data_IF_037147562976
#
_entry.id   IF_037147562976
#
_cell.length_a   1.000
_cell.length_b   1.000
_cell.length_c   1.000
_cell.angle_alpha   90.00
_cell.angle_beta   90.00
_cell.angle_gamma   90.00
#
_symmetry.space_group_name_H-M   'P 1'
#
loop_
_entity.id
_entity.type
_entity.pdbx_description
1 polymer ?
2 polymer ?
#
# COMPACT_ATOMS: atom_id res chain seq x y z
N UNK A 1 37.68 -0.94 -10.95
CA UNK A 1 39.09 -0.47 -10.87
C UNK A 1 39.46 0.32 -12.13
N UNK A 2 39.26 -0.30 -13.28
CA UNK A 2 39.57 0.33 -14.57
C UNK A 2 38.35 1.08 -15.12
N UNK A 3 37.18 0.51 -14.93
CA UNK A 3 35.94 1.13 -15.42
C UNK A 3 35.59 2.40 -14.65
N UNK A 4 36.13 2.56 -13.45
CA UNK A 4 35.86 3.74 -12.63
C UNK A 4 36.51 4.98 -13.22
N UNK A 5 37.74 4.83 -13.69
CA UNK A 5 38.48 5.94 -14.30
C UNK A 5 37.82 6.39 -15.61
N UNK A 6 37.26 5.44 -16.34
CA UNK A 6 36.59 5.75 -17.61
C UNK A 6 35.26 6.48 -17.34
N UNK A 7 34.53 5.99 -16.34
CA UNK A 7 33.26 6.60 -15.96
C UNK A 7 33.44 8.06 -15.53
N UNK A 8 34.47 8.31 -14.73
CA UNK A 8 34.76 9.65 -14.25
C UNK A 8 35.15 10.60 -15.39
N UNK A 9 35.84 10.05 -16.39
CA UNK A 9 36.27 10.84 -17.54
C UNK A 9 35.08 11.35 -18.35
N UNK A 10 34.06 10.50 -18.49
CA UNK A 10 32.86 10.87 -19.24
C UNK A 10 32.08 11.99 -18.55
N UNK A 11 32.07 11.96 -17.22
CA UNK A 11 31.37 12.97 -16.43
C UNK A 11 32.02 14.35 -16.56
N UNK A 12 33.36 14.37 -16.63
CA UNK A 12 34.10 15.62 -16.75
C UNK A 12 33.88 16.27 -18.12
N UNK A 13 33.77 15.46 -19.15
CA UNK A 13 33.57 15.96 -20.51
C UNK A 13 32.21 16.62 -20.64
N UNK A 14 31.17 15.93 -20.18
CA UNK A 14 29.81 16.45 -20.23
C UNK A 14 29.65 17.67 -19.32
N UNK A 15 30.28 17.61 -18.15
CA UNK A 15 30.26 18.73 -17.22
C UNK A 15 29.06 18.69 -16.29
N UNK A 16 28.92 17.59 -15.55
CA UNK A 16 27.83 17.44 -14.60
C UNK A 16 28.13 18.19 -13.30
N UNK A 17 27.10 18.44 -12.51
CA UNK A 17 27.27 19.16 -11.25
C UNK A 17 27.93 18.26 -10.20
N UNK A 18 28.33 18.86 -9.09
CA UNK A 18 29.00 18.13 -8.01
C UNK A 18 28.10 17.04 -7.42
N UNK A 19 26.80 17.29 -7.38
CA UNK A 19 25.85 16.34 -6.84
C UNK A 19 25.69 15.13 -7.76
N UNK A 20 25.58 15.40 -9.06
CA UNK A 20 25.37 14.34 -10.05
C UNK A 20 26.58 13.39 -10.13
N UNK A 21 27.77 13.93 -9.90
CA UNK A 21 28.99 13.11 -9.93
C UNK A 21 29.01 12.14 -8.74
N UNK A 22 28.68 12.66 -7.55
CA UNK A 22 28.68 11.85 -6.34
C UNK A 22 27.60 10.77 -6.40
N UNK A 23 26.46 11.11 -6.99
CA UNK A 23 25.38 10.13 -7.16
C UNK A 23 25.81 9.02 -8.12
N UNK A 24 26.42 9.41 -9.23
CA UNK A 24 26.93 8.45 -10.20
C UNK A 24 28.05 7.61 -9.59
N UNK A 25 28.86 8.22 -8.74
CA UNK A 25 29.93 7.53 -8.04
C UNK A 25 29.38 6.46 -7.08
N UNK A 26 28.28 6.79 -6.42
CA UNK A 26 27.62 5.84 -5.53
C UNK A 26 27.10 4.64 -6.31
N UNK A 27 26.54 4.91 -7.49
CA UNK A 27 26.05 3.85 -8.36
C UNK A 27 27.19 3.33 -9.22
N UNK A 28 28.16 2.69 -8.58
CA UNK A 28 29.37 2.22 -9.26
C UNK A 28 29.16 0.87 -9.92
N UNK A 29 29.98 0.58 -10.93
CA UNK A 29 29.93 -0.70 -11.63
C UNK A 29 30.47 -1.85 -10.78
N UNK A 30 31.44 -1.55 -9.91
CA UNK A 30 32.05 -2.56 -9.06
C UNK A 30 31.06 -3.15 -8.08
N UNK A 31 31.39 -4.33 -7.56
CA UNK A 31 30.52 -5.05 -6.64
C UNK A 31 30.57 -4.49 -5.22
N UNK A 32 31.64 -3.78 -4.89
CA UNK A 32 31.81 -3.21 -3.55
C UNK A 32 30.69 -2.21 -3.23
N UNK A 33 30.22 -2.25 -2.00
CA UNK A 33 29.10 -1.39 -1.58
C UNK A 33 29.57 0.05 -1.36
N UNK A 34 28.60 0.96 -1.26
CA UNK A 34 28.90 2.37 -1.03
C UNK A 34 29.30 2.59 0.43
N UNK A 35 30.14 3.59 0.66
CA UNK A 35 30.60 3.91 2.01
C UNK A 35 29.57 4.76 2.74
N UNK A 36 29.61 4.71 4.07
CA UNK A 36 28.69 5.48 4.91
C UNK A 36 29.16 6.92 5.07
N UNK A 37 30.47 7.13 5.03
CA UNK A 37 31.05 8.47 5.15
C UNK A 37 30.64 9.37 4.00
N UNK A 38 30.51 8.79 2.81
CA UNK A 38 30.09 9.54 1.64
C UNK A 38 28.65 10.04 1.76
N UNK A 39 27.83 9.31 2.51
CA UNK A 39 26.44 9.70 2.73
C UNK A 39 26.34 10.95 3.63
N UNK A 40 27.33 11.14 4.49
CA UNK A 40 27.35 12.29 5.40
C UNK A 40 27.56 13.58 4.62
N UNK A 41 28.50 13.55 3.69
CA UNK A 41 28.82 14.73 2.88
C UNK A 41 27.62 15.18 2.03
N UNK A 42 26.88 14.21 1.52
CA UNK A 42 25.68 14.50 0.74
C UNK A 42 24.58 15.10 1.62
N UNK A 43 24.44 14.58 2.83
CA UNK A 43 23.42 15.03 3.76
C UNK A 43 23.64 16.48 4.17
N UNK A 44 24.89 16.85 4.41
CA UNK A 44 25.24 18.21 4.81
C UNK A 44 25.04 19.21 3.67
N UNK A 45 25.29 18.77 2.45
CA UNK A 45 25.20 19.64 1.27
C UNK A 45 23.89 19.42 0.50
N UNK A 46 22.81 19.13 1.23
CA UNK A 46 21.50 18.92 0.62
C UNK A 46 20.49 19.96 1.08
N UNK A 47 20.93 21.22 1.14
CA UNK A 47 20.07 22.31 1.59
C UNK A 47 19.60 23.16 0.41
N UNK A 48 20.52 23.51 -0.46
CA UNK A 48 20.25 24.41 -1.59
C UNK A 48 19.22 23.82 -2.55
N UNK A 49 18.40 24.71 -3.13
CA UNK A 49 17.40 24.29 -4.11
C UNK A 49 18.07 23.70 -5.35
N UNK A 50 19.08 24.39 -5.86
CA UNK A 50 19.78 23.96 -7.07
C UNK A 50 20.41 22.57 -6.91
N UNK A 51 20.77 22.22 -5.69
CA UNK A 51 21.37 20.92 -5.41
C UNK A 51 20.31 19.88 -5.06
N UNK A 52 19.41 20.23 -4.14
CA UNK A 52 18.42 19.30 -3.63
C UNK A 52 17.47 18.77 -4.70
N UNK A 53 16.92 19.66 -5.51
CA UNK A 53 15.99 19.27 -6.57
C UNK A 53 16.65 18.34 -7.58
N UNK A 54 17.95 18.54 -7.82
CA UNK A 54 18.69 17.68 -8.73
C UNK A 54 18.96 16.32 -8.10
N UNK A 55 19.26 16.31 -6.80
CA UNK A 55 19.55 15.07 -6.08
C UNK A 55 18.33 14.14 -6.08
N UNK A 56 17.17 14.68 -5.72
CA UNK A 56 15.94 13.90 -5.68
C UNK A 56 15.53 13.40 -7.07
N UNK A 57 15.73 14.24 -8.07
CA UNK A 57 15.33 13.91 -9.44
C UNK A 57 16.22 12.82 -10.03
N UNK A 58 17.52 12.92 -9.79
CA UNK A 58 18.48 11.95 -10.33
C UNK A 58 18.29 10.57 -9.70
N UNK A 59 18.23 10.53 -8.37
CA UNK A 59 18.09 9.27 -7.65
C UNK A 59 16.80 8.54 -8.00
N UNK A 60 15.75 9.30 -8.30
CA UNK A 60 14.49 8.71 -8.73
C UNK A 60 14.63 8.07 -10.11
N UNK A 61 15.39 8.72 -10.99
CA UNK A 61 15.64 8.20 -12.33
C UNK A 61 16.61 7.02 -12.31
N UNK A 62 17.51 6.99 -11.33
CA UNK A 62 18.45 5.89 -11.17
C UNK A 62 17.75 4.56 -10.89
N UNK A 63 16.51 4.61 -10.41
CA UNK A 63 15.77 3.40 -10.07
C UNK A 63 15.41 2.56 -11.30
N UNK A 64 15.35 3.19 -12.48
CA UNK A 64 15.03 2.47 -13.72
C UNK A 64 16.26 2.26 -14.60
N UNK A 65 16.77 3.33 -15.19
CA UNK A 65 17.90 3.27 -16.13
C UNK A 65 17.70 2.24 -17.25
N UNK A 66 17.89 0.96 -16.92
CA UNK A 66 17.82 -0.11 -17.91
C UNK A 66 17.74 -1.46 -17.22
N UNK A 67 17.58 -2.52 -18.00
CA UNK A 67 17.49 -3.86 -17.45
C UNK A 67 18.77 -4.33 -16.79
N UNK A 68 19.90 -4.08 -17.45
CA UNK A 68 21.19 -4.54 -16.95
C UNK A 68 21.62 -3.79 -15.70
N UNK A 69 21.40 -2.47 -15.69
CA UNK A 69 21.80 -1.64 -14.56
C UNK A 69 20.93 -1.92 -13.34
N UNK A 70 21.33 -2.92 -12.55
CA UNK A 70 20.61 -3.27 -11.32
C UNK A 70 21.26 -2.66 -10.09
N UNK A 71 22.59 -2.48 -10.15
CA UNK A 71 23.33 -1.87 -9.06
C UNK A 71 22.94 -0.40 -8.87
N UNK A 72 22.55 0.26 -9.95
CA UNK A 72 22.15 1.66 -9.90
C UNK A 72 20.83 1.89 -9.15
N UNK A 73 20.08 0.82 -8.91
CA UNK A 73 18.78 0.93 -8.26
C UNK A 73 18.93 0.81 -6.74
N UNK A 74 19.73 -0.15 -6.30
CA UNK A 74 19.93 -0.40 -4.87
C UNK A 74 20.66 0.74 -4.20
N UNK A 75 21.65 1.30 -4.89
CA UNK A 75 22.46 2.38 -4.33
C UNK A 75 21.68 3.67 -4.17
N UNK A 76 20.68 3.87 -5.03
CA UNK A 76 19.86 5.07 -4.99
C UNK A 76 19.04 5.16 -3.70
N UNK A 77 18.47 4.03 -3.29
CA UNK A 77 17.64 3.99 -2.10
C UNK A 77 18.45 4.21 -0.83
N UNK A 78 19.71 3.79 -0.84
CA UNK A 78 20.60 3.98 0.30
C UNK A 78 20.87 5.46 0.55
N UNK A 79 21.03 6.21 -0.53
CA UNK A 79 21.33 7.64 -0.43
C UNK A 79 20.09 8.43 0.02
N UNK A 80 18.93 8.08 -0.53
CA UNK A 80 17.69 8.78 -0.22
C UNK A 80 17.34 8.70 1.26
N UNK A 81 17.51 7.52 1.85
CA UNK A 81 17.16 7.29 3.25
C UNK A 81 17.96 8.19 4.19
N UNK A 82 19.26 8.31 3.94
CA UNK A 82 20.13 9.10 4.79
C UNK A 82 19.88 10.61 4.64
N UNK A 83 19.37 11.02 3.48
CA UNK A 83 19.05 12.42 3.24
C UNK A 83 17.81 12.89 4.00
N UNK A 84 17.07 11.96 4.59
CA UNK A 84 15.89 12.30 5.39
C UNK A 84 16.29 12.52 6.85
N UNK A 85 17.19 11.68 7.36
CA UNK A 85 17.60 11.75 8.76
C UNK A 85 18.52 12.96 9.00
N UNK A 86 19.73 12.92 8.45
CA UNK A 86 20.74 13.93 8.70
C UNK A 86 20.80 14.99 7.60
N UNK A 87 19.76 15.07 6.78
CA UNK A 87 19.75 16.00 5.67
C UNK A 87 19.53 17.43 6.09
N UNK A 88 18.31 17.92 5.91
CA UNK A 88 17.98 19.31 6.25
C UNK A 88 16.47 19.47 6.44
N UNK A 89 16.06 20.67 6.82
CA UNK A 89 14.65 20.98 6.99
C UNK A 89 13.92 21.00 5.66
N UNK A 90 14.59 21.54 4.63
CA UNK A 90 14.03 21.61 3.29
C UNK A 90 13.78 20.22 2.69
N UNK A 91 14.61 19.25 3.09
CA UNK A 91 14.45 17.88 2.62
C UNK A 91 13.14 17.28 3.11
N UNK A 92 12.84 17.49 4.39
CA UNK A 92 11.63 16.94 5.00
C UNK A 92 10.37 17.61 4.45
N UNK A 93 10.41 18.93 4.35
CA UNK A 93 9.26 19.71 3.87
C UNK A 93 8.85 19.31 2.47
N UNK A 94 9.83 19.04 1.61
CA UNK A 94 9.55 18.61 0.24
C UNK A 94 9.04 17.17 0.21
N UNK A 95 9.67 16.32 1.00
CA UNK A 95 9.27 14.91 1.08
C UNK A 95 7.86 14.75 1.65
N UNK A 96 7.46 15.67 2.53
CA UNK A 96 6.11 15.65 3.08
C UNK A 96 5.06 15.85 2.00
N UNK A 97 5.31 16.83 1.13
CA UNK A 97 4.40 17.12 0.02
C UNK A 97 4.43 16.02 -1.03
N UNK A 98 5.63 15.51 -1.32
CA UNK A 98 5.81 14.45 -2.30
C UNK A 98 5.73 13.05 -1.71
N UNK A 99 5.26 12.94 -0.46
CA UNK A 99 5.06 11.64 0.18
C UNK A 99 4.05 10.80 -0.59
N UNK A 100 3.05 11.47 -1.15
CA UNK A 100 2.03 10.81 -1.95
C UNK A 100 2.63 10.11 -3.17
N UNK A 101 3.72 10.67 -3.70
CA UNK A 101 4.38 10.12 -4.88
C UNK A 101 5.42 9.06 -4.49
N UNK A 102 6.17 9.32 -3.42
CA UNK A 102 7.23 8.43 -2.98
C UNK A 102 6.66 7.12 -2.42
N UNK A 103 5.46 7.18 -1.85
CA UNK A 103 4.81 6.03 -1.23
C UNK A 103 4.71 4.82 -2.17
N UNK A 104 4.48 5.09 -3.46
CA UNK A 104 4.33 4.02 -4.45
C UNK A 104 5.68 3.56 -5.01
N UNK A 105 6.53 3.01 -4.14
CA UNK A 105 7.81 2.46 -4.54
C UNK A 105 8.10 1.19 -3.74
N UNK A 106 7.08 0.37 -3.55
CA UNK A 106 7.19 -0.82 -2.72
C UNK A 106 7.20 -2.08 -3.59
N UNK A 107 6.23 -2.18 -4.49
CA UNK A 107 6.13 -3.34 -5.38
C UNK A 107 6.91 -3.08 -6.67
N UNK A 108 8.23 -3.09 -6.55
CA UNK A 108 9.11 -2.85 -7.70
C UNK A 108 9.71 -4.17 -8.20
N UNK A 109 8.99 -4.82 -9.12
CA UNK A 109 9.46 -6.09 -9.69
C UNK A 109 10.28 -5.83 -10.94
N UNK A 110 11.28 -6.68 -11.19
CA UNK A 110 12.16 -6.49 -12.33
C UNK A 110 12.90 -7.79 -12.69
N UNK A 111 13.17 -7.96 -13.98
CA UNK A 111 13.94 -9.11 -14.47
C UNK A 111 14.84 -8.64 -15.61
N UNK A 112 16.15 -8.77 -15.41
CA UNK A 112 17.11 -8.23 -16.38
C UNK A 112 17.11 -8.95 -17.74
N UNK A 113 17.61 -10.18 -17.78
CA UNK A 113 17.77 -10.89 -19.05
C UNK A 113 17.75 -12.41 -18.85
N UNK A 114 18.68 -12.91 -18.05
CA UNK A 114 18.83 -14.35 -17.84
C UNK A 114 17.64 -14.92 -17.08
N UNK A 115 17.41 -14.41 -15.88
CA UNK A 115 16.31 -14.88 -15.04
C UNK A 115 16.66 -14.88 -13.57
N UNK A 116 17.11 -13.73 -13.07
CA UNK A 116 17.46 -13.56 -11.67
C UNK A 116 16.75 -12.33 -11.12
N UNK A 117 15.95 -12.52 -10.07
CA UNK A 117 15.19 -11.43 -9.48
C UNK A 117 16.12 -10.47 -8.76
N UNK A 118 16.56 -9.44 -9.49
CA UNK A 118 17.45 -8.42 -8.92
C UNK A 118 16.69 -7.44 -8.02
N UNK A 119 15.36 -7.41 -8.14
CA UNK A 119 14.54 -6.52 -7.34
C UNK A 119 14.30 -6.99 -5.92
N UNK A 120 14.84 -8.15 -5.55
CA UNK A 120 14.69 -8.67 -4.19
C UNK A 120 15.42 -7.77 -3.19
N UNK A 121 16.63 -7.34 -3.55
CA UNK A 121 17.40 -6.44 -2.72
C UNK A 121 16.75 -5.05 -2.72
N UNK A 122 16.20 -4.67 -3.87
CA UNK A 122 15.54 -3.37 -4.01
C UNK A 122 14.29 -3.31 -3.15
N UNK A 123 13.49 -4.38 -3.18
CA UNK A 123 12.23 -4.43 -2.45
C UNK A 123 12.43 -4.31 -0.94
N UNK A 124 13.48 -4.94 -0.43
CA UNK A 124 13.77 -4.92 1.00
C UNK A 124 14.17 -3.53 1.47
N UNK A 125 15.09 -2.90 0.75
CA UNK A 125 15.58 -1.58 1.10
C UNK A 125 14.47 -0.52 0.96
N UNK A 126 13.64 -0.68 -0.06
CA UNK A 126 12.52 0.25 -0.29
C UNK A 126 11.44 0.11 0.78
N UNK A 127 11.27 -1.11 1.30
CA UNK A 127 10.29 -1.37 2.34
C UNK A 127 10.59 -0.55 3.59
N UNK A 128 11.87 -0.46 3.94
CA UNK A 128 12.29 0.31 5.11
C UNK A 128 12.10 1.81 4.89
N UNK A 129 12.29 2.25 3.65
CA UNK A 129 12.15 3.66 3.31
C UNK A 129 10.71 4.13 3.47
N UNK A 130 9.76 3.30 3.03
CA UNK A 130 8.35 3.64 3.11
C UNK A 130 7.84 3.58 4.56
N UNK A 131 8.41 2.66 5.35
CA UNK A 131 8.03 2.51 6.74
C UNK A 131 8.38 3.74 7.57
N UNK A 132 9.53 4.34 7.30
CA UNK A 132 9.98 5.52 8.03
C UNK A 132 9.15 6.75 7.65
N UNK A 133 8.86 6.90 6.36
CA UNK A 133 8.11 8.05 5.87
C UNK A 133 6.62 7.97 6.24
N UNK A 134 6.11 6.75 6.44
CA UNK A 134 4.71 6.56 6.79
C UNK A 134 4.36 7.20 8.13
N UNK A 135 5.31 7.15 9.08
CA UNK A 135 5.10 7.74 10.39
C UNK A 135 5.60 9.19 10.42
N UNK A 136 4.67 10.13 10.49
CA UNK A 136 5.00 11.55 10.50
C UNK A 136 5.70 11.94 11.80
N UNK A 137 5.19 11.40 12.91
CA UNK A 137 5.75 11.70 14.23
C UNK A 137 7.18 11.21 14.35
N UNK A 138 7.47 10.04 13.78
CA UNK A 138 8.81 9.47 13.82
C UNK A 138 9.81 10.36 13.08
N UNK A 139 9.38 10.94 11.97
CA UNK A 139 10.24 11.84 11.20
C UNK A 139 10.59 13.09 12.01
N UNK A 140 9.62 13.61 12.75
CA UNK A 140 9.83 14.78 13.58
C UNK A 140 10.85 14.51 14.70
N UNK A 141 10.80 13.30 15.26
CA UNK A 141 11.72 12.92 16.32
C UNK A 141 13.14 12.79 15.79
N UNK A 142 13.28 12.25 14.58
CA UNK A 142 14.59 12.09 13.95
C UNK A 142 15.24 13.44 13.67
N UNK A 143 14.42 14.43 13.29
CA UNK A 143 14.90 15.78 13.04
C UNK A 143 15.56 16.37 14.27
N UNK A 144 14.88 16.26 15.41
CA UNK A 144 15.39 16.81 16.66
C UNK A 144 16.72 16.18 17.08
N UNK A 145 16.88 14.89 16.80
CA UNK A 145 18.11 14.18 17.17
C UNK A 145 19.30 14.65 16.33
N UNK A 146 19.06 14.89 15.05
CA UNK A 146 20.12 15.33 14.15
C UNK A 146 20.47 16.80 14.32
N UNK A 147 19.45 17.62 14.59
CA UNK A 147 19.67 19.06 14.80
C UNK A 147 20.41 19.31 16.10
N UNK A 148 19.90 18.73 17.19
CA UNK A 148 20.53 18.90 18.51
C UNK A 148 21.90 18.23 18.54
N UNK A 149 22.01 17.07 17.92
CA UNK A 149 23.26 16.34 17.86
C UNK A 149 24.35 17.12 17.14
N UNK A 150 23.97 17.82 16.09
CA UNK A 150 24.92 18.65 15.34
C UNK A 150 25.33 19.87 16.17
N UNK A 151 24.39 20.42 16.91
CA UNK A 151 24.67 21.57 17.77
C UNK A 151 25.55 21.19 18.96
N UNK A 152 25.41 19.95 19.42
CA UNK A 152 26.20 19.47 20.55
C UNK A 152 27.69 19.47 20.21
N UNK A 153 28.01 19.03 19.00
CA UNK A 153 29.40 19.00 18.54
C UNK A 153 29.84 20.37 18.03
N UNK A 154 29.07 20.91 17.09
CA UNK A 154 29.36 22.21 16.53
C UNK A 154 28.77 22.38 15.13
N UNK B 1 -6.19 12.98 -20.07
CA UNK B 1 -7.20 11.94 -20.11
C UNK B 1 -6.74 10.79 -21.00
N UNK B 2 -6.28 11.12 -22.20
CA UNK B 2 -5.82 10.10 -23.15
C UNK B 2 -4.46 9.54 -22.72
N UNK B 3 -3.56 10.42 -22.31
CA UNK B 3 -2.23 10.01 -21.87
C UNK B 3 -2.29 9.19 -20.59
N UNK B 4 -3.24 9.52 -19.72
CA UNK B 4 -3.41 8.80 -18.47
C UNK B 4 -3.95 7.38 -18.71
N UNK B 5 -4.82 7.24 -19.71
CA UNK B 5 -5.37 5.95 -20.06
C UNK B 5 -4.30 5.01 -20.62
N UNK B 6 -3.30 5.58 -21.29
CA UNK B 6 -2.20 4.80 -21.85
C UNK B 6 -1.37 4.14 -20.76
N UNK B 7 -1.24 4.82 -19.62
CA UNK B 7 -0.50 4.29 -18.48
C UNK B 7 -1.18 3.05 -17.91
N UNK B 8 -2.51 3.04 -17.92
CA UNK B 8 -3.27 1.88 -17.47
C UNK B 8 -3.05 0.68 -18.38
N UNK B 9 -3.01 0.93 -19.69
CA UNK B 9 -2.86 -0.13 -20.67
C UNK B 9 -1.51 -0.84 -20.54
N UNK B 10 -0.46 -0.07 -20.31
CA UNK B 10 0.88 -0.63 -20.19
C UNK B 10 1.06 -1.36 -18.86
N UNK B 11 0.57 -0.76 -17.78
CA UNK B 11 0.69 -1.34 -16.46
C UNK B 11 -0.17 -2.59 -16.32
N UNK B 12 -1.47 -2.44 -16.54
CA UNK B 12 -2.40 -3.56 -16.45
C UNK B 12 -2.42 -4.36 -17.75
N UNK B 13 -1.32 -5.07 -18.01
CA UNK B 13 -1.19 -5.89 -19.21
C UNK B 13 -0.86 -7.33 -18.82
N UNK B 14 -0.88 -8.22 -19.80
CA UNK B 14 -0.58 -9.63 -19.55
C UNK B 14 0.94 -9.83 -19.55
N UNK B 15 1.53 -9.74 -18.36
CA UNK B 15 2.97 -9.94 -18.20
C UNK B 15 3.28 -10.81 -16.99
N UNK B 16 2.35 -11.68 -16.63
CA UNK B 16 2.51 -12.61 -15.50
C UNK B 16 2.81 -11.91 -14.17
N UNK B 17 4.01 -11.36 -14.05
CA UNK B 17 4.45 -10.70 -12.81
C UNK B 17 3.60 -9.46 -12.51
N UNK B 18 3.72 -8.96 -11.28
CA UNK B 18 2.97 -7.80 -10.84
C UNK B 18 3.40 -6.55 -11.62
N UNK B 19 2.51 -5.55 -11.76
CA UNK B 19 2.90 -4.37 -12.53
C UNK B 19 3.84 -3.45 -11.76
N UNK B 20 4.38 -2.44 -12.45
CA UNK B 20 5.27 -1.47 -11.82
C UNK B 20 4.47 -0.54 -10.92
N UNK B 21 4.89 -0.41 -9.67
CA UNK B 21 4.16 0.39 -8.69
C UNK B 21 4.21 1.89 -9.02
N UNK B 22 5.31 2.32 -9.62
CA UNK B 22 5.46 3.72 -10.00
C UNK B 22 4.44 4.11 -11.08
N UNK B 23 4.21 3.21 -12.02
CA UNK B 23 3.23 3.45 -13.09
C UNK B 23 1.82 3.54 -12.55
N UNK B 24 1.54 2.80 -11.47
CA UNK B 24 0.21 2.78 -10.86
C UNK B 24 -0.16 4.15 -10.30
N UNK B 25 0.83 4.85 -9.74
CA UNK B 25 0.64 6.17 -9.15
C UNK B 25 -0.09 7.12 -10.09
N UNK B 26 0.48 7.34 -11.28
CA UNK B 26 -0.07 8.27 -12.25
C UNK B 26 -1.52 7.97 -12.59
N UNK B 27 -1.89 6.69 -12.55
CA UNK B 27 -3.26 6.27 -12.79
C UNK B 27 -4.15 6.54 -11.59
N UNK B 28 -3.65 6.24 -10.40
CA UNK B 28 -4.44 6.38 -9.17
C UNK B 28 -4.29 7.76 -8.50
N UNK B 29 -3.57 8.67 -9.13
CA UNK B 29 -3.54 10.06 -8.68
C UNK B 29 -4.79 10.78 -9.19
N UNK B 30 -5.13 10.54 -10.45
CA UNK B 30 -6.30 11.16 -11.07
C UNK B 30 -7.60 10.65 -10.46
N UNK B 31 -7.90 11.14 -9.25
CA UNK B 31 -9.16 10.79 -8.57
C UNK B 31 -9.63 11.91 -7.65
N UNK B 32 -8.70 12.51 -6.90
CA UNK B 32 -8.98 13.73 -6.15
C UNK B 32 -9.24 14.88 -7.13
N UNK B 33 -8.65 14.79 -8.32
CA UNK B 33 -8.80 15.80 -9.35
C UNK B 33 -10.26 15.89 -9.79
N UNK B 34 -10.84 17.08 -9.71
CA UNK B 34 -12.22 17.30 -10.10
C UNK B 34 -12.30 17.86 -11.53
N UNK B 35 -11.62 17.18 -12.45
CA UNK B 35 -11.62 17.56 -13.85
C UNK B 35 -12.66 16.74 -14.62
N UNK B 36 -12.67 15.43 -14.40
CA UNK B 36 -13.62 14.54 -15.05
C UNK B 36 -13.89 13.31 -14.19
N UNK B 37 -12.83 12.60 -13.81
CA UNK B 37 -12.91 11.38 -13.01
C UNK B 37 -13.88 10.37 -13.63
N UNK B 38 -13.69 10.08 -14.91
CA UNK B 38 -14.55 9.15 -15.64
C UNK B 38 -13.75 8.24 -16.58
N UNK B 39 -12.85 8.84 -17.36
CA UNK B 39 -12.04 8.11 -18.33
C UNK B 39 -11.27 6.94 -17.72
N UNK B 40 -10.91 7.06 -16.44
CA UNK B 40 -10.19 6.01 -15.75
C UNK B 40 -11.09 4.79 -15.52
N UNK B 41 -12.32 5.05 -15.10
CA UNK B 41 -13.28 3.98 -14.81
C UNK B 41 -13.99 3.43 -16.04
N UNK B 42 -13.91 4.14 -17.16
CA UNK B 42 -14.55 3.68 -18.40
C UNK B 42 -13.90 2.40 -18.91
N UNK B 43 -12.57 2.35 -18.87
CA UNK B 43 -11.85 1.17 -19.33
C UNK B 43 -11.98 -0.01 -18.36
N UNK B 44 -12.47 0.24 -17.15
CA UNK B 44 -12.65 -0.81 -16.16
C UNK B 44 -14.08 -1.37 -16.16
N UNK B 45 -14.73 -1.33 -17.32
CA UNK B 45 -16.08 -1.87 -17.48
C UNK B 45 -16.13 -2.86 -18.64
N UNK B 46 -15.54 -2.50 -19.77
CA UNK B 46 -15.52 -3.38 -20.94
C UNK B 46 -14.54 -4.54 -20.77
N UNK B 47 -13.52 -4.37 -19.93
CA UNK B 47 -12.54 -5.42 -19.70
C UNK B 47 -13.01 -6.52 -18.73
N UNK B 48 -13.66 -6.15 -17.60
CA UNK B 48 -14.25 -7.22 -16.80
C UNK B 48 -15.36 -7.99 -17.52
N UNK B 49 -15.96 -7.39 -18.55
CA UNK B 49 -17.00 -8.04 -19.33
C UNK B 49 -16.47 -9.29 -20.05
N UNK B 50 -15.17 -9.30 -20.35
CA UNK B 50 -14.54 -10.43 -21.03
C UNK B 50 -14.66 -11.70 -20.20
N UNK B 51 -14.58 -12.85 -20.88
CA UNK B 51 -14.74 -14.15 -20.22
C UNK B 51 -13.45 -14.65 -19.56
N UNK B 52 -12.31 -14.30 -20.13
CA UNK B 52 -11.02 -14.75 -19.62
C UNK B 52 -10.78 -14.27 -18.19
N UNK B 53 -10.19 -15.13 -17.37
CA UNK B 53 -9.91 -14.82 -15.98
C UNK B 53 -8.41 -14.74 -15.72
N UNK B 54 -7.68 -14.15 -16.66
CA UNK B 54 -6.24 -13.96 -16.53
C UNK B 54 -5.93 -12.48 -16.41
N UNK B 55 -6.41 -11.69 -17.36
CA UNK B 55 -6.28 -10.24 -17.32
C UNK B 55 -7.21 -9.67 -16.24
N UNK B 56 -8.37 -10.29 -16.09
CA UNK B 56 -9.35 -9.87 -15.09
C UNK B 56 -8.80 -10.05 -13.67
N UNK B 57 -7.99 -11.09 -13.48
CA UNK B 57 -7.41 -11.39 -12.17
C UNK B 57 -6.49 -10.26 -11.72
N UNK B 58 -5.67 -9.75 -12.64
CA UNK B 58 -4.76 -8.64 -12.33
C UNK B 58 -5.47 -7.30 -12.36
N UNK B 59 -6.65 -7.24 -12.99
CA UNK B 59 -7.43 -6.01 -13.04
C UNK B 59 -8.02 -5.66 -11.67
N UNK B 60 -8.37 -6.69 -10.91
CA UNK B 60 -9.05 -6.51 -9.63
C UNK B 60 -8.10 -6.31 -8.44
N UNK B 61 -6.80 -6.17 -8.71
CA UNK B 61 -5.82 -5.90 -7.66
C UNK B 61 -5.50 -4.42 -7.57
N UNK B 62 -5.77 -3.67 -8.64
CA UNK B 62 -5.54 -2.23 -8.65
C UNK B 62 -6.69 -1.52 -7.94
N UNK B 63 -7.91 -1.95 -8.25
CA UNK B 63 -9.11 -1.41 -7.61
C UNK B 63 -9.05 -1.60 -6.09
N UNK B 64 -8.47 -2.71 -5.66
CA UNK B 64 -8.34 -3.00 -4.23
C UNK B 64 -7.37 -2.04 -3.54
N UNK B 65 -6.43 -1.47 -4.30
CA UNK B 65 -5.49 -0.50 -3.76
C UNK B 65 -6.09 0.90 -3.73
N UNK B 66 -6.80 1.26 -4.80
CA UNK B 66 -7.39 2.59 -4.92
C UNK B 66 -8.55 2.78 -3.92
N UNK B 67 -9.22 1.68 -3.58
CA UNK B 67 -10.35 1.74 -2.65
C UNK B 67 -9.88 1.88 -1.20
N UNK B 68 -8.64 1.49 -0.91
CA UNK B 68 -8.09 1.58 0.43
C UNK B 68 -7.25 2.83 0.65
N UNK B 69 -7.12 3.67 -0.37
CA UNK B 69 -6.26 4.86 -0.30
C UNK B 69 -6.94 6.12 -0.84
N UNK B 70 -7.55 6.00 -2.02
CA UNK B 70 -8.13 7.15 -2.70
C UNK B 70 -9.30 7.81 -1.99
N UNK B 71 -9.84 8.85 -2.61
CA UNK B 71 -10.95 9.61 -2.06
C UNK B 71 -12.20 8.74 -2.06
N UNK B 72 -13.14 8.98 -1.12
CA UNK B 72 -14.37 8.16 -1.17
C UNK B 72 -15.24 8.42 -2.41
N UNK B 73 -14.96 9.49 -3.15
CA UNK B 73 -15.66 9.76 -4.40
C UNK B 73 -15.42 8.65 -5.42
N UNK B 74 -14.24 8.03 -5.35
CA UNK B 74 -13.91 6.91 -6.23
C UNK B 74 -14.84 5.72 -5.99
N UNK B 75 -15.22 5.52 -4.73
CA UNK B 75 -16.17 4.46 -4.38
C UNK B 75 -17.55 4.81 -4.91
N UNK B 76 -17.91 6.09 -4.87
CA UNK B 76 -19.20 6.56 -5.34
C UNK B 76 -19.37 6.44 -6.85
N UNK B 77 -18.26 6.32 -7.58
CA UNK B 77 -18.28 6.26 -9.04
C UNK B 77 -19.04 5.03 -9.53
N UNK B 78 -18.75 3.87 -8.94
CA UNK B 78 -19.36 2.61 -9.36
C UNK B 78 -20.54 2.23 -8.48
N UNK B 79 -21.41 3.19 -8.20
CA UNK B 79 -22.64 2.95 -7.45
C UNK B 79 -23.86 3.25 -8.32
N UNK B 80 -23.79 4.37 -9.06
CA UNK B 80 -24.85 4.75 -9.99
C UNK B 80 -25.13 3.66 -11.02
N UNK B 81 -24.10 2.89 -11.37
CA UNK B 81 -24.26 1.69 -12.19
C UNK B 81 -24.41 0.48 -11.27
N UNK B 82 -25.60 -0.12 -11.27
CA UNK B 82 -25.89 -1.23 -10.38
C UNK B 82 -25.05 -2.47 -10.71
N UNK B 83 -24.84 -2.72 -12.00
CA UNK B 83 -24.03 -3.86 -12.42
C UNK B 83 -22.55 -3.55 -12.25
N UNK B 84 -21.80 -4.52 -11.75
CA UNK B 84 -20.35 -4.37 -11.59
C UNK B 84 -19.60 -5.59 -12.17
N UNK B 85 -19.61 -6.70 -11.45
CA UNK B 85 -18.90 -7.91 -11.89
C UNK B 85 -19.77 -9.15 -11.72
N UNK B 86 -21.08 -8.98 -11.88
CA UNK B 86 -22.03 -10.08 -11.70
C UNK B 86 -22.03 -11.05 -12.89
N UNK B 87 -21.56 -10.58 -14.05
CA UNK B 87 -21.51 -11.41 -15.24
C UNK B 87 -20.61 -12.64 -15.11
N UNK B 88 -19.71 -12.63 -14.12
CA UNK B 88 -18.82 -13.76 -13.88
C UNK B 88 -19.50 -14.95 -13.20
N UNK B 89 -20.79 -14.83 -12.90
CA UNK B 89 -21.55 -15.94 -12.37
C UNK B 89 -21.68 -17.04 -13.41
N UNK B 90 -21.51 -18.29 -12.96
CA UNK B 90 -21.54 -19.46 -13.84
C UNK B 90 -20.50 -19.35 -14.95
N UNK B 91 -19.28 -19.78 -14.65
CA UNK B 91 -18.18 -19.78 -15.61
C UNK B 91 -17.41 -21.08 -15.54
N UNK B 92 -16.55 -21.32 -16.52
CA UNK B 92 -15.75 -22.54 -16.58
C UNK B 92 -14.35 -22.23 -17.08
N UNK B 93 -13.35 -22.76 -16.37
CA UNK B 93 -11.95 -22.47 -16.67
C UNK B 93 -11.13 -23.76 -16.72
N UNK B 94 -9.83 -23.63 -17.01
CA UNK B 94 -8.95 -24.77 -17.09
C UNK B 94 -8.87 -25.56 -15.79
N UNK B 95 -7.98 -25.15 -14.90
CA UNK B 95 -7.79 -25.84 -13.64
C UNK B 95 -8.96 -25.64 -12.69
N UNK B 96 -9.13 -26.58 -11.78
CA UNK B 96 -10.20 -26.50 -10.77
C UNK B 96 -9.96 -25.35 -9.80
N UNK B 97 -8.69 -25.01 -9.58
CA UNK B 97 -8.32 -23.94 -8.66
C UNK B 97 -8.85 -22.58 -9.11
N UNK B 98 -8.92 -22.37 -10.42
CA UNK B 98 -9.34 -21.08 -10.97
C UNK B 98 -10.79 -20.76 -10.65
N UNK B 99 -11.71 -21.56 -11.18
CA UNK B 99 -13.15 -21.29 -11.05
C UNK B 99 -13.61 -21.32 -9.59
N UNK B 100 -13.08 -22.27 -8.82
CA UNK B 100 -13.44 -22.40 -7.42
C UNK B 100 -13.09 -21.15 -6.62
N UNK B 101 -12.01 -20.49 -7.01
CA UNK B 101 -11.56 -19.28 -6.34
C UNK B 101 -12.30 -18.05 -6.86
N UNK B 102 -12.48 -17.98 -8.18
CA UNK B 102 -13.09 -16.82 -8.82
C UNK B 102 -14.53 -16.59 -8.36
N UNK B 103 -15.30 -17.68 -8.28
CA UNK B 103 -16.73 -17.60 -7.95
C UNK B 103 -17.01 -16.89 -6.63
N UNK B 104 -16.11 -17.04 -5.66
CA UNK B 104 -16.27 -16.40 -4.36
C UNK B 104 -15.52 -15.07 -4.29
N UNK B 105 -14.32 -15.04 -4.88
CA UNK B 105 -13.51 -13.82 -4.91
C UNK B 105 -14.23 -12.68 -5.61
N UNK B 106 -15.00 -13.00 -6.65
CA UNK B 106 -15.75 -11.99 -7.39
C UNK B 106 -16.85 -11.37 -6.53
N UNK B 107 -17.42 -12.15 -5.61
CA UNK B 107 -18.49 -11.65 -4.75
C UNK B 107 -17.96 -10.90 -3.53
N UNK B 108 -16.72 -11.21 -3.13
CA UNK B 108 -16.08 -10.49 -2.03
C UNK B 108 -15.91 -9.01 -2.37
N UNK B 109 -15.56 -8.73 -3.61
CA UNK B 109 -15.36 -7.35 -4.06
C UNK B 109 -16.69 -6.64 -4.27
N UNK B 110 -17.73 -7.39 -4.64
CA UNK B 110 -19.07 -6.82 -4.79
C UNK B 110 -19.54 -6.23 -3.46
N UNK B 111 -19.23 -6.93 -2.37
CA UNK B 111 -19.57 -6.46 -1.03
C UNK B 111 -18.86 -5.13 -0.74
N UNK B 112 -17.62 -5.01 -1.19
CA UNK B 112 -16.86 -3.78 -1.01
C UNK B 112 -17.49 -2.61 -1.76
N UNK B 113 -18.10 -2.88 -2.91
CA UNK B 113 -18.84 -1.87 -3.63
C UNK B 113 -20.16 -1.55 -2.91
N UNK B 114 -20.78 -2.58 -2.34
CA UNK B 114 -22.00 -2.40 -1.56
C UNK B 114 -21.73 -1.70 -0.23
N UNK B 115 -20.48 -1.66 0.20
CA UNK B 115 -20.10 -0.98 1.43
C UNK B 115 -20.41 0.52 1.35
N UNK B 116 -20.19 1.11 0.18
CA UNK B 116 -20.43 2.53 -0.02
C UNK B 116 -21.93 2.87 -0.05
N UNK B 117 -22.75 1.87 -0.39
CA UNK B 117 -24.20 2.08 -0.48
C UNK B 117 -24.80 2.51 0.87
N UNK B 118 -24.25 1.96 1.96
CA UNK B 118 -24.76 2.26 3.30
C UNK B 118 -23.91 3.30 4.02
N UNK B 119 -22.63 3.01 4.20
CA UNK B 119 -21.76 3.89 4.99
C UNK B 119 -21.32 5.14 4.20
N UNK B 120 -21.12 4.98 2.90
CA UNK B 120 -20.73 6.08 2.00
C UNK B 120 -19.35 6.66 2.34
N UNK B 121 -19.22 7.28 3.51
CA UNK B 121 -17.97 7.87 3.94
C UNK B 121 -16.80 6.90 3.93
N UNK B 122 -15.59 7.43 3.78
CA UNK B 122 -14.39 6.62 3.72
C UNK B 122 -14.08 6.02 5.09
N UNK B 123 -13.83 4.72 5.11
CA UNK B 123 -13.59 4.00 6.36
C UNK B 123 -12.15 3.50 6.48
N UNK B 124 -11.67 2.85 5.43
CA UNK B 124 -10.34 2.24 5.46
C UNK B 124 -9.22 3.25 5.22
N UNK B 125 -9.02 4.15 6.17
CA UNK B 125 -7.96 5.15 6.08
C UNK B 125 -8.33 6.47 6.71
N UNK B 126 -8.70 6.43 7.98
CA UNK B 126 -9.07 7.65 8.72
C UNK B 126 -8.37 7.69 10.09
N UNK B 127 -7.13 7.19 10.13
CA UNK B 127 -6.31 7.20 11.35
C UNK B 127 -6.95 6.43 12.50
N UNK B 128 -6.25 6.38 13.64
CA UNK B 128 -6.74 5.69 14.83
C UNK B 128 -7.18 6.65 15.93
N UNK B 129 -6.50 7.81 16.02
CA UNK B 129 -6.86 8.84 16.98
C UNK B 129 -7.11 10.17 16.28
N UNK B 130 -8.32 10.34 15.77
CA UNK B 130 -8.72 11.59 15.11
C UNK B 130 -10.24 11.70 15.09
N UNK B 131 -10.74 12.92 15.22
CA UNK B 131 -12.17 13.17 15.28
C UNK B 131 -12.69 13.87 14.02
N UNK B 132 -11.93 14.86 13.54
CA UNK B 132 -12.36 15.67 12.40
C UNK B 132 -12.37 14.88 11.09
N UNK B 133 -11.25 14.25 10.77
CA UNK B 133 -11.14 13.51 9.50
C UNK B 133 -11.88 12.18 9.54
N UNK B 134 -12.06 11.62 10.74
CA UNK B 134 -12.76 10.35 10.89
C UNK B 134 -14.27 10.58 10.94
N UNK B 135 -15.02 9.70 10.27
CA UNK B 135 -16.48 9.78 10.26
C UNK B 135 -17.08 8.46 10.71
N UNK B 136 -16.49 7.87 11.76
CA UNK B 136 -16.96 6.59 12.29
C UNK B 136 -17.16 6.67 13.80
N UNK B 137 -16.12 7.13 14.50
CA UNK B 137 -16.16 7.21 15.96
C UNK B 137 -17.04 8.35 16.49
N UNK B 138 -17.37 9.31 15.62
CA UNK B 138 -18.17 10.47 16.01
C UNK B 138 -19.34 10.68 15.06
N UNK B 139 -19.93 9.58 14.59
CA UNK B 139 -21.05 9.64 13.67
C UNK B 139 -22.38 9.66 14.43
N UNK B 140 -23.47 9.82 13.69
CA UNK B 140 -24.82 9.78 14.27
C UNK B 140 -25.06 8.37 14.83
N UNK B 141 -25.86 8.24 15.91
CA UNK B 141 -26.15 6.89 16.40
C UNK B 141 -26.76 5.96 15.36
N UNK B 142 -27.56 6.50 14.44
CA UNK B 142 -28.15 5.72 13.38
C UNK B 142 -27.08 5.26 12.39
N UNK B 143 -26.16 6.18 12.06
CA UNK B 143 -25.06 5.88 11.15
C UNK B 143 -24.04 4.95 11.80
N UNK B 144 -23.84 5.10 13.11
CA UNK B 144 -22.89 4.29 13.84
C UNK B 144 -23.25 2.82 13.84
N UNK B 145 -24.54 2.53 13.98
CA UNK B 145 -25.02 1.15 13.95
C UNK B 145 -24.90 0.56 12.54
N UNK B 146 -25.04 1.42 11.53
CA UNK B 146 -25.01 0.98 10.15
C UNK B 146 -23.58 0.73 9.66
N UNK B 147 -22.67 1.64 10.00
CA UNK B 147 -21.28 1.54 9.54
C UNK B 147 -20.54 0.32 10.11
N UNK B 148 -20.94 -0.12 11.31
CA UNK B 148 -20.31 -1.28 11.93
C UNK B 148 -20.89 -2.57 11.36
N UNK B 149 -22.22 -2.60 11.22
CA UNK B 149 -22.90 -3.76 10.66
C UNK B 149 -22.44 -4.04 9.23
N UNK B 150 -22.12 -2.98 8.49
CA UNK B 150 -21.61 -3.12 7.12
C UNK B 150 -20.22 -3.75 7.13
N UNK B 151 -19.38 -3.31 8.07
CA UNK B 151 -18.04 -3.87 8.21
C UNK B 151 -18.07 -5.34 8.63
N UNK B 152 -19.10 -5.72 9.39
CA UNK B 152 -19.27 -7.10 9.80
C UNK B 152 -19.50 -8.01 8.60
N UNK B 153 -20.35 -7.58 7.69
CA UNK B 153 -20.64 -8.33 6.47
C UNK B 153 -19.39 -8.52 5.62
N UNK B 154 -18.51 -7.53 5.64
CA UNK B 154 -17.26 -7.59 4.89
C UNK B 154 -16.26 -8.50 5.62
N UNK B 155 -16.23 -8.39 6.94
CA UNK B 155 -15.31 -9.18 7.76
C UNK B 155 -15.67 -10.66 7.74
N UNK B 156 -16.97 -10.95 7.83
CA UNK B 156 -17.44 -12.34 7.78
C UNK B 156 -17.21 -12.98 6.42
N UNK B 157 -17.15 -12.16 5.37
CA UNK B 157 -16.90 -12.67 4.03
C UNK B 157 -15.50 -13.27 3.89
N UNK B 158 -14.58 -12.85 4.75
CA UNK B 158 -13.23 -13.40 4.76
C UNK B 158 -13.25 -14.88 5.15
N UNK B 159 -14.09 -15.22 6.11
CA UNK B 159 -14.28 -16.62 6.50
C UNK B 159 -14.95 -17.39 5.38
N UNK B 160 -15.92 -16.74 4.72
CA UNK B 160 -16.60 -17.34 3.58
C UNK B 160 -15.64 -17.52 2.40
N UNK B 161 -14.69 -16.60 2.27
CA UNK B 161 -13.70 -16.67 1.21
C UNK B 161 -12.85 -17.93 1.33
N UNK B 162 -12.41 -18.21 2.55
CA UNK B 162 -11.58 -19.40 2.81
C UNK B 162 -12.41 -20.69 2.90
N UNK B 163 -13.73 -20.56 2.99
CA UNK B 163 -14.60 -21.73 3.10
C UNK B 163 -14.60 -22.55 1.81
N UNK B 164 -14.77 -21.87 0.68
CA UNK B 164 -14.77 -22.54 -0.61
C UNK B 164 -13.39 -23.07 -0.99
N UNK B 165 -12.34 -22.48 -0.40
CA UNK B 165 -10.97 -22.93 -0.62
C UNK B 165 -10.59 -24.00 0.41
N UNK B 166 -11.27 -23.97 1.56
CA UNK B 166 -11.06 -24.91 2.66
C UNK B 166 -9.68 -24.74 3.31
N UNK B 167 -9.54 -25.31 4.51
CA UNK B 167 -8.33 -25.15 5.33
C UNK B 167 -8.01 -23.68 5.58
N UNK B 168 -7.48 -22.99 4.58
CA UNK B 168 -7.14 -21.57 4.70
C UNK B 168 -6.87 -20.94 3.34
N UNK B 169 -5.78 -21.37 2.69
CA UNK B 169 -5.37 -20.82 1.40
C UNK B 169 -4.88 -21.91 0.45
N UNK B 170 -3.99 -22.77 0.97
CA UNK B 170 -3.39 -23.86 0.19
C UNK B 170 -2.53 -23.36 -0.96
N UNK B 171 -1.21 -23.46 -0.80
CA UNK B 171 -0.26 -23.01 -1.81
C UNK B 171 -0.43 -23.76 -3.13
N UNK B 172 -0.86 -25.02 -3.04
CA UNK B 172 -1.08 -25.84 -4.24
C UNK B 172 -2.19 -25.25 -5.11
N UNK B 173 -3.17 -24.62 -4.47
CA UNK B 173 -4.27 -23.99 -5.19
C UNK B 173 -4.04 -22.48 -5.37
N UNK B 174 -2.78 -22.06 -5.32
CA UNK B 174 -2.43 -20.65 -5.38
C UNK B 174 -0.97 -20.47 -5.76
N UNK B 175 -0.53 -21.20 -6.79
CA UNK B 175 0.89 -21.25 -7.16
C UNK B 175 1.20 -20.56 -8.48
N UNK B 176 0.62 -19.38 -8.70
CA UNK B 176 0.93 -18.58 -9.89
C UNK B 176 1.17 -17.13 -9.49
N UNK B 177 1.78 -16.37 -10.38
CA UNK B 177 2.11 -14.97 -10.11
C UNK B 177 0.86 -14.11 -9.97
N UNK B 178 -0.15 -14.40 -10.78
CA UNK B 178 -1.40 -13.65 -10.76
C UNK B 178 -2.19 -13.89 -9.47
N UNK B 179 -2.18 -15.13 -9.00
CA UNK B 179 -2.92 -15.50 -7.80
C UNK B 179 -2.29 -14.94 -6.52
N UNK B 180 -0.97 -15.04 -6.42
CA UNK B 180 -0.27 -14.50 -5.24
C UNK B 180 -0.29 -12.97 -5.21
N UNK B 181 -0.50 -12.35 -6.36
CA UNK B 181 -0.57 -10.89 -6.44
C UNK B 181 -1.84 -10.36 -5.78
N UNK B 182 -2.94 -11.07 -5.94
CA UNK B 182 -4.22 -10.66 -5.39
C UNK B 182 -4.40 -11.06 -3.92
N UNK B 183 -3.42 -11.77 -3.35
CA UNK B 183 -3.51 -12.20 -1.96
C UNK B 183 -3.15 -11.08 -1.00
N UNK B 184 -2.18 -10.25 -1.38
CA UNK B 184 -1.72 -9.16 -0.52
C UNK B 184 -2.80 -8.09 -0.25
N UNK B 185 -3.52 -7.60 -1.28
CA UNK B 185 -4.56 -6.62 -0.95
C UNK B 185 -5.67 -7.17 -0.06
N UNK B 186 -6.00 -8.45 -0.22
CA UNK B 186 -7.03 -9.08 0.60
C UNK B 186 -6.62 -9.11 2.07
N UNK B 187 -5.35 -9.39 2.32
CA UNK B 187 -4.84 -9.47 3.69
C UNK B 187 -4.69 -8.09 4.31
N UNK B 188 -4.17 -7.14 3.53
CA UNK B 188 -4.00 -5.76 3.99
C UNK B 188 -5.34 -5.15 4.39
N UNK B 189 -6.39 -5.48 3.64
CA UNK B 189 -7.73 -5.02 3.95
C UNK B 189 -8.27 -5.73 5.19
N UNK B 190 -8.02 -7.04 5.28
CA UNK B 190 -8.48 -7.85 6.40
C UNK B 190 -7.95 -7.32 7.73
N UNK B 191 -6.68 -6.98 7.76
CA UNK B 191 -6.07 -6.42 8.95
C UNK B 191 -6.53 -4.98 9.17
N UNK B 192 -6.77 -4.27 8.06
CA UNK B 192 -7.28 -2.92 8.12
C UNK B 192 -8.65 -2.86 8.76
N UNK B 193 -9.55 -3.71 8.31
CA UNK B 193 -10.91 -3.78 8.85
C UNK B 193 -10.85 -4.11 10.33
N UNK B 194 -10.02 -5.09 10.69
CA UNK B 194 -9.84 -5.47 12.09
C UNK B 194 -9.29 -4.32 12.92
N UNK B 195 -8.44 -3.50 12.31
CA UNK B 195 -7.82 -2.38 13.00
C UNK B 195 -8.79 -1.23 13.22
N UNK B 196 -9.46 -0.79 12.16
CA UNK B 196 -10.32 0.39 12.23
C UNK B 196 -11.57 0.20 13.09
N UNK B 197 -11.97 -1.05 13.33
CA UNK B 197 -13.11 -1.32 14.20
C UNK B 197 -12.67 -1.26 15.66
N UNK B 198 -11.62 -2.00 16.01
CA UNK B 198 -11.12 -2.01 17.38
C UNK B 198 -10.53 -0.66 17.79
N UNK B 199 -10.09 0.13 16.81
CA UNK B 199 -9.60 1.48 17.08
C UNK B 199 -10.76 2.39 17.47
N UNK B 200 -11.92 2.15 16.88
CA UNK B 200 -13.12 2.92 17.21
C UNK B 200 -13.51 2.66 18.66
N UNK B 201 -13.40 1.40 19.08
CA UNK B 201 -13.73 1.01 20.45
C UNK B 201 -12.82 1.70 21.47
N UNK B 202 -11.57 1.95 21.08
CA UNK B 202 -10.63 2.66 21.94
C UNK B 202 -11.10 4.10 22.18
N UNK B 203 -11.73 4.69 21.17
CA UNK B 203 -12.30 6.03 21.29
C UNK B 203 -13.74 5.99 21.81
N UNK B 204 -14.42 4.88 21.61
CA UNK B 204 -15.81 4.75 22.03
C UNK B 204 -15.94 4.75 23.56
N UNK B 205 -15.11 3.95 24.23
CA UNK B 205 -15.16 3.86 25.68
C UNK B 205 -14.70 5.17 26.32
N UNK B 206 -13.84 5.91 25.63
CA UNK B 206 -13.39 7.21 26.11
C UNK B 206 -14.54 8.22 26.03
N UNK B 207 -15.30 8.16 24.94
CA UNK B 207 -16.43 9.06 24.73
C UNK B 207 -17.75 8.34 24.95
N UNK B 208 -18.11 8.14 26.21
CA UNK B 208 -19.37 7.51 26.57
C UNK B 208 -20.35 8.55 27.14
N UNK B 209 -19.85 9.39 28.04
CA UNK B 209 -20.66 10.44 28.63
C UNK B 209 -21.13 11.46 27.59
N UNK B 210 -20.24 11.79 26.65
CA UNK B 210 -20.56 12.74 25.59
C UNK B 210 -21.14 12.00 24.38
N UNK B 211 -22.25 11.31 24.59
CA UNK B 211 -22.89 10.55 23.52
C UNK B 211 -24.36 10.32 23.87
N UNK B 212 -25.11 9.79 22.90
CA UNK B 212 -26.53 9.50 23.10
C UNK B 212 -26.95 8.28 22.30
N UNK B 213 -26.74 7.09 22.89
CA UNK B 213 -27.09 5.85 22.23
C UNK B 213 -26.28 4.69 22.78
N UNK B 214 -26.49 4.38 24.06
CA UNK B 214 -25.77 3.31 24.73
C UNK B 214 -26.30 1.94 24.33
N UNK B 215 -27.59 1.86 24.01
CA UNK B 215 -28.23 0.61 23.64
C UNK B 215 -27.66 0.04 22.34
N UNK B 216 -27.34 0.93 21.39
CA UNK B 216 -26.83 0.51 20.09
C UNK B 216 -25.30 0.49 20.08
N UNK B 217 -24.71 -0.23 21.02
CA UNK B 217 -23.25 -0.38 21.10
C UNK B 217 -22.86 -1.80 21.50
N UNK B 218 -23.45 -2.28 22.59
CA UNK B 218 -23.20 -3.65 23.07
C UNK B 218 -23.44 -4.75 22.03
N UNK B 219 -24.56 -4.67 21.27
CA UNK B 219 -24.71 -5.70 20.23
C UNK B 219 -23.63 -5.62 19.15
N UNK B 220 -23.12 -4.42 18.87
CA UNK B 220 -22.09 -4.25 17.85
C UNK B 220 -20.76 -4.81 18.32
N UNK B 221 -20.43 -4.59 19.59
CA UNK B 221 -19.17 -5.07 20.15
C UNK B 221 -19.20 -6.58 20.31
N UNK B 222 -20.31 -7.11 20.83
CA UNK B 222 -20.45 -8.54 21.10
C UNK B 222 -20.27 -9.37 19.83
N UNK B 223 -20.92 -8.93 18.76
CA UNK B 223 -20.84 -9.64 17.48
C UNK B 223 -19.42 -9.57 16.91
N UNK B 224 -18.76 -8.43 17.08
CA UNK B 224 -17.40 -8.24 16.59
C UNK B 224 -16.39 -9.02 17.43
N UNK B 225 -16.68 -9.22 18.71
CA UNK B 225 -15.78 -9.93 19.61
C UNK B 225 -15.65 -11.40 19.22
N UNK B 226 -16.78 -12.03 18.87
CA UNK B 226 -16.76 -13.43 18.47
C UNK B 226 -15.97 -13.67 17.18
N UNK B 227 -15.85 -12.64 16.35
CA UNK B 227 -15.11 -12.74 15.10
C UNK B 227 -13.60 -12.83 15.33
N UNK B 228 -13.13 -12.43 16.51
CA UNK B 228 -11.71 -12.49 16.84
C UNK B 228 -11.19 -13.92 16.74
N UNK B 229 -11.89 -14.84 17.37
CA UNK B 229 -11.49 -16.25 17.36
C UNK B 229 -11.44 -16.82 15.95
N UNK B 230 -12.39 -16.40 15.12
CA UNK B 230 -12.43 -16.82 13.72
C UNK B 230 -11.24 -16.23 12.96
N UNK B 231 -10.87 -15.00 13.28
CA UNK B 231 -9.77 -14.33 12.61
C UNK B 231 -8.41 -14.83 13.09
N UNK B 232 -8.31 -15.18 14.37
CA UNK B 232 -7.07 -15.72 14.92
C UNK B 232 -6.69 -17.02 14.23
N UNK B 233 -7.67 -17.91 14.05
CA UNK B 233 -7.45 -19.18 13.38
C UNK B 233 -7.11 -18.98 11.91
N UNK B 234 -7.65 -17.93 11.31
CA UNK B 234 -7.41 -17.62 9.90
C UNK B 234 -5.92 -17.42 9.62
N UNK B 235 -5.27 -16.62 10.45
CA UNK B 235 -3.86 -16.29 10.25
C UNK B 235 -2.93 -17.32 10.89
N UNK B 236 -3.39 -17.99 11.94
CA UNK B 236 -2.61 -19.05 12.56
C UNK B 236 -2.39 -20.18 11.58
N UNK B 237 -3.42 -20.51 10.81
CA UNK B 237 -3.31 -21.54 9.78
C UNK B 237 -2.47 -21.01 8.61
N UNK B 238 -2.69 -19.75 8.26
CA UNK B 238 -1.93 -19.11 7.18
C UNK B 238 -0.44 -19.09 7.47
N UNK B 239 -0.08 -18.91 8.73
CA UNK B 239 1.32 -18.93 9.15
C UNK B 239 1.94 -20.30 8.90
N UNK B 240 1.17 -21.36 9.16
CA UNK B 240 1.62 -22.72 8.91
C UNK B 240 1.73 -22.99 7.42
N UNK B 241 0.80 -22.44 6.64
CA UNK B 241 0.82 -22.60 5.19
C UNK B 241 2.04 -21.88 4.61
N UNK B 242 2.78 -22.58 3.75
CA UNK B 242 3.99 -22.03 3.15
C UNK B 242 3.68 -20.87 2.22
N UNK B 243 4.08 -19.67 2.63
CA UNK B 243 3.85 -18.46 1.84
C UNK B 243 4.87 -17.40 2.23
N UNK B 244 4.98 -16.35 1.42
CA UNK B 244 5.90 -15.25 1.68
C UNK B 244 5.62 -14.61 3.03
N UNK B 245 6.62 -14.61 3.91
CA UNK B 245 6.46 -14.08 5.26
C UNK B 245 6.69 -12.57 5.31
N UNK B 246 5.77 -11.84 4.70
CA UNK B 246 5.83 -10.38 4.70
C UNK B 246 4.87 -9.83 5.75
N UNK B 247 5.16 -8.65 6.28
CA UNK B 247 4.32 -8.01 7.27
C UNK B 247 2.91 -7.77 6.72
N UNK B 248 2.82 -7.48 5.43
CA UNK B 248 1.52 -7.25 4.78
C UNK B 248 0.79 -8.54 4.43
N UNK B 249 1.47 -9.68 4.54
CA UNK B 249 0.88 -10.98 4.24
C UNK B 249 0.43 -11.74 5.49
N UNK B 250 1.11 -11.48 6.61
CA UNK B 250 0.74 -12.10 7.89
C UNK B 250 0.93 -11.14 9.07
N UNK B 251 0.05 -10.13 9.20
CA UNK B 251 0.13 -9.26 10.37
C UNK B 251 -0.21 -10.00 11.67
N UNK B 252 0.07 -9.35 12.80
CA UNK B 252 -0.20 -9.95 14.10
C UNK B 252 -1.48 -9.37 14.70
N UNK B 253 -2.49 -10.22 14.84
CA UNK B 253 -3.81 -9.81 15.35
C UNK B 253 -3.90 -9.59 16.86
N UNK B 254 -3.46 -10.57 17.69
CA UNK B 254 -3.74 -10.39 19.11
C UNK B 254 -3.01 -9.20 19.76
N UNK B 255 -3.73 -8.10 19.92
CA UNK B 255 -3.18 -6.91 20.59
C UNK B 255 -4.22 -6.21 21.48
N UNK B 256 -5.47 -6.15 21.03
CA UNK B 256 -6.55 -5.53 21.80
C UNK B 256 -7.70 -6.52 21.96
N UNK B 257 -7.92 -6.96 23.20
CA UNK B 257 -8.95 -7.95 23.49
C UNK B 257 -9.27 -8.08 25.00
N UNK B 258 -8.26 -8.35 25.85
CA UNK B 258 -8.67 -8.48 27.26
C UNK B 258 -9.03 -7.15 27.93
N UNK B 259 -8.43 -6.05 27.46
CA UNK B 259 -8.70 -4.73 28.02
C UNK B 259 -9.73 -3.96 27.19
N UNK B 260 -10.66 -4.69 26.57
CA UNK B 260 -11.71 -4.07 25.76
C UNK B 260 -13.10 -4.52 26.22
N UNK B 261 -13.24 -5.81 26.49
CA UNK B 261 -14.52 -6.38 26.92
C UNK B 261 -14.93 -5.81 28.27
N UNK B 262 -14.03 -5.87 29.24
CA UNK B 262 -14.34 -5.46 30.62
C UNK B 262 -14.71 -3.98 30.72
N UNK B 263 -14.00 -3.13 29.97
CA UNK B 263 -14.22 -1.68 30.06
C UNK B 263 -15.51 -1.22 29.38
N UNK B 264 -16.05 -2.04 28.48
CA UNK B 264 -17.23 -1.67 27.73
C UNK B 264 -18.53 -1.99 28.48
N UNK B 265 -18.53 -3.10 29.22
CA UNK B 265 -19.71 -3.53 29.95
C UNK B 265 -20.03 -2.65 31.15
N UNK B 266 -19.06 -1.86 31.61
CA UNK B 266 -19.25 -0.98 32.75
C UNK B 266 -20.32 0.07 32.45
N UNK B 267 -20.28 0.62 31.24
CA UNK B 267 -21.25 1.62 30.81
C UNK B 267 -22.67 1.09 30.84
N UNK B 268 -22.85 -0.14 30.40
CA UNK B 268 -24.16 -0.77 30.38
C UNK B 268 -24.67 -0.99 31.80
#
# INVERSE_FOLDING_TARGET
MSKQFVRSAKNLVKGYSSTQVLVRNATSNDNHQVSKDSLIELAEKSYDSADFFEIMDMLDKRLNDKGKYWRHIAKALTVIDYLIRFGSENCVLWCRENLYIIKTLKEFRHEDDEGIDQGQIVRVKAKELTALLSDDERLNEERNMNIKGRNRKG
DSDLQKALKKACSVEETAPKRKHVRACIVYTWDHQSSKAVFTTLKTLPLANDEVQLFKMLIVLHKIIQEGHPSALAEAIRDRDWIRSLGRVHSGGSSYSKLIREYVRYLVLKLDFHAHHRGFNNGTFEYEEYVSLVSVSDPDEGYETILDLMSLQDSLDEFSQIIFASIQSERRNTECKISALIPLIAESYGIYKFITSMLRAMHRQLNDAEGDAALQPLKERYELQHARLFEFYADCSSVKYLTTLVTIPKLPVDAPDVFLINDVDE
#
